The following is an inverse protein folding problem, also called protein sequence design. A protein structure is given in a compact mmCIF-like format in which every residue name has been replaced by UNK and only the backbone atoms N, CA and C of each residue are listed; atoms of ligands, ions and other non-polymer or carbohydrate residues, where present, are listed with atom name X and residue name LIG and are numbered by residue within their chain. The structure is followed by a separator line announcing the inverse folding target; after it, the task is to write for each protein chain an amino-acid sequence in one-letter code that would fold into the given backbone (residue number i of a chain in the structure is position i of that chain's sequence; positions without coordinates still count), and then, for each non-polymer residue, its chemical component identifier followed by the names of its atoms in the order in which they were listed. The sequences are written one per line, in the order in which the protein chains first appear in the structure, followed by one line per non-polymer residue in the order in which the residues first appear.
data_IF_487292517990
#
_entry.id   IF_487292517990
#
_cell.length_a   1.000
_cell.length_b   1.000
_cell.length_c   1.000
_cell.angle_alpha   90.00
_cell.angle_beta   90.00
_cell.angle_gamma   90.00
#
_symmetry.space_group_name_H-M   'P 1'
#
loop_
_entity.id
_entity.type
_entity.pdbx_description
1 polymer ?
#
# COMPACT_ATOMS: atom_id res chain seq x y z
N UNK A 1 6.75 11.80 8.09
CA UNK A 1 6.10 10.56 8.79
C UNK A 1 6.41 9.47 8.28
N UNK A 2 6.47 8.17 8.95
CA UNK A 2 6.81 6.91 8.82
C UNK A 2 5.51 6.29 9.16
N UNK A 3 4.53 5.42 8.40
CA UNK A 3 3.35 4.67 8.11
C UNK A 3 3.89 2.98 8.06
N UNK A 4 3.47 2.75 8.73
CA UNK A 4 3.74 1.01 9.05
C UNK A 4 2.35 0.46 8.79
N UNK A 5 2.57 -0.42 8.00
CA UNK A 5 1.41 -1.64 7.33
C UNK A 5 1.17 -2.89 8.35
N UNK A 6 0.22 -2.86 8.95
CA UNK A 6 -0.35 -3.82 10.05
C UNK A 6 -1.66 -4.10 9.60
N UNK A 7 -1.79 -5.57 9.35
CA UNK A 7 -0.66 -6.48 8.91
C UNK A 7 0.11 -6.19 7.71
N UNK A 8 1.38 -6.55 7.50
CA UNK A 8 2.13 -6.56 5.81
C UNK A 8 1.07 -7.41 5.02
N UNK A 9 -0.19 -6.91 4.77
CA UNK A 9 -1.26 -7.08 3.93
C UNK A 9 -1.62 -5.87 3.24
N UNK A 10 -1.67 -5.45 2.08
CA UNK A 10 -2.02 -4.19 1.56
C UNK A 10 -3.43 -4.04 1.36
N UNK A 11 -4.25 -5.72 1.05
CA UNK A 11 -5.74 -6.01 0.88
C UNK A 11 -6.30 -5.69 2.14
N UNK A 12 -5.50 -5.75 3.59
CA UNK A 12 -6.50 -6.10 4.51
C UNK A 12 -5.51 -5.20 5.52
N UNK A 13 -5.14 -4.18 5.85
CA UNK A 13 -3.80 -3.88 6.94
C UNK A 13 -4.57 -2.09 7.37
N UNK A 14 -4.18 -1.73 8.38
CA UNK A 14 -3.84 -0.28 8.95
C UNK A 14 -2.60 0.23 8.83
N UNK A 15 -2.47 1.43 8.29
CA UNK A 15 -1.44 2.33 8.03
C UNK A 15 -0.96 2.90 9.53
N UNK A 16 -0.31 2.77 10.34
CA UNK A 16 0.60 3.03 12.09
C UNK A 16 1.41 3.86 11.97
N UNK A 17 1.79 5.31 12.49
CA UNK A 17 2.20 5.78 12.92
C UNK A 17 3.67 5.30 13.64
N UNK A 18 4.59 5.71 13.54
CA UNK A 18 5.64 4.81 15.03
C UNK A 18 5.28 4.99 16.45
N UNK A 19 4.35 5.88 16.50
CA UNK A 19 3.64 6.30 17.83
C UNK A 19 2.57 6.02 18.12
N UNK A 20 2.22 4.43 17.42
CA UNK A 20 1.08 3.82 17.04
C UNK A 20 -0.63 4.16 17.26
N UNK A 21 -0.48 5.55 16.02
CA UNK A 21 -2.01 5.98 15.88
C UNK A 21 -2.28 5.75 14.73
N UNK A 22 -3.37 5.26 14.34
CA UNK A 22 -4.26 4.76 13.26
C UNK A 22 -4.55 5.95 12.10
N UNK A 23 -3.74 5.97 11.09
CA UNK A 23 -3.82 7.03 9.95
C UNK A 23 -4.59 6.53 8.81
N UNK A 24 -4.63 5.57 8.39
CA UNK A 24 -5.59 4.64 7.31
C UNK A 24 -5.82 3.31 7.58
N UNK A 25 -6.95 3.09 7.27
CA UNK A 25 -7.58 1.41 7.26
C UNK A 25 -8.22 1.14 6.06
N UNK A 26 -7.26 -0.35 5.53
CA UNK A 26 -7.44 -0.41 4.16
C UNK A 26 -7.93 -1.98 4.68
N UNK A 27 -9.64 -2.08 3.88
CA UNK A 27 -10.32 -3.63 4.04
C UNK A 27 -10.71 -4.14 2.56
N UNK A 28 -10.17 -5.06 1.99
CA UNK A 28 -10.65 -5.58 1.00
C UNK A 28 -11.86 -6.53 1.06
N UNK A 29 -13.08 -6.26 0.58
CA UNK A 29 -14.01 -7.40 0.41
C UNK A 29 -14.12 -8.19 -1.04
N UNK A 30 -14.21 -9.49 -0.81
CA UNK A 30 -14.76 -10.32 -1.64
C UNK A 30 -16.31 -10.18 -1.69
N UNK A 31 -16.64 -9.75 -3.15
CA UNK A 31 -18.03 -9.69 -3.70
C UNK A 31 -18.53 -10.71 -4.54
N UNK A 32 -19.83 -11.17 -5.02
CA UNK A 32 -19.69 -12.63 -5.70
C UNK A 32 -18.99 -12.17 -6.94
N UNK A 33 -18.77 -13.95 -7.75
CA UNK A 33 -17.69 -13.74 -9.16
C UNK A 33 -16.82 -13.64 -8.70
N UNK A 34 -15.96 -13.10 -7.41
CA UNK A 34 -14.58 -13.35 -7.29
C UNK A 34 -13.63 -11.54 -7.31
N UNK A 35 -14.82 -11.46 -7.69
CA UNK A 35 -14.66 -9.22 -7.53
C UNK A 35 -14.41 -8.78 -6.06
N UNK A 36 -13.10 -8.02 -6.21
CA UNK A 36 -12.42 -7.68 -4.77
C UNK A 36 -12.96 -6.12 -4.93
N UNK A 37 -12.85 -5.53 -4.01
CA UNK A 37 -12.92 -4.11 -3.65
C UNK A 37 -12.37 -3.72 -2.21
N UNK A 38 -11.38 -2.75 -2.30
CA UNK A 38 -10.37 -2.58 -1.37
C UNK A 38 -11.52 -1.08 -0.74
N UNK A 39 -11.86 -0.59 0.31
CA UNK A 39 -11.80 0.61 0.52
C UNK A 39 -11.13 1.01 1.56
N UNK A 40 -10.72 2.57 1.18
CA UNK A 40 -9.48 2.92 2.34
C UNK A 40 -10.40 4.39 2.93
N UNK A 41 -9.98 4.16 4.22
CA UNK A 41 -10.77 5.05 5.18
C UNK A 41 -9.71 5.65 6.53
N UNK A 42 -9.64 7.09 6.52
CA UNK A 42 -9.31 7.97 7.65
C UNK A 42 -10.18 7.96 8.82
N UNK A 43 -9.58 7.96 9.97
CA UNK A 43 -10.17 8.50 10.64
C UNK A 43 -11.07 9.70 10.93
N UNK A 44 -12.71 9.90 10.78
CA UNK A 44 -13.09 10.25 11.06
C UNK A 44 -14.61 11.16 11.62
N UNK A 45 -15.14 11.98 12.03
CA UNK A 45 -16.41 12.01 12.66
C UNK A 45 -17.78 11.50 11.68
N UNK A 46 -17.67 11.08 10.59
CA UNK A 46 -18.86 10.22 9.87
C UNK A 46 -18.28 9.45 9.22
N UNK A 47 -18.91 8.33 8.88
CA UNK A 47 -18.90 6.97 7.72
C UNK A 47 -18.36 7.85 6.31
N UNK A 48 -19.09 8.69 5.72
CA UNK A 48 -19.31 9.60 4.57
C UNK A 48 -17.44 10.19 3.95
N UNK A 49 -17.48 10.56 5.48
CA UNK A 49 -16.02 11.73 5.76
C UNK A 49 -14.64 10.72 6.04
N UNK A 50 -15.14 9.68 6.33
CA UNK A 50 -14.02 8.66 6.76
C UNK A 50 -13.33 8.33 5.55
N UNK A 51 -14.44 8.19 4.29
CA UNK A 51 -13.75 7.47 3.19
C UNK A 51 -13.00 7.84 2.29
N UNK A 52 -11.69 7.49 1.83
CA UNK A 52 -10.97 8.38 0.90
C UNK A 52 -11.12 7.66 -0.10
N UNK A 53 -11.03 6.77 -0.61
CA UNK A 53 -11.25 6.15 -2.04
C UNK A 53 -12.00 4.27 -2.05
N UNK A 54 -12.28 4.07 -2.83
CA UNK A 54 -12.94 2.50 -3.27
C UNK A 54 -12.11 2.33 -4.92
N UNK A 55 -11.18 1.06 -4.28
CA UNK A 55 -10.68 0.47 -5.42
C UNK A 55 -11.10 -0.95 -5.69
N UNK A 56 -11.71 -1.08 -7.07
CA UNK A 56 -12.48 -1.97 -7.48
C UNK A 56 -11.54 -2.64 -8.46
N UNK A 57 -11.28 -4.03 -7.69
CA UNK A 57 -10.05 -4.97 -8.83
C UNK A 57 -11.11 -5.63 -9.66
N UNK A 58 -10.78 -4.98 -11.16
CA UNK A 58 -10.71 -5.49 -12.15
C UNK A 58 -9.79 -6.94 -12.61
N UNK A 59 -10.44 -7.68 -13.45
CA UNK A 59 -9.66 -8.57 -14.40
C UNK A 59 -9.57 -8.51 -15.25
N UNK A 60 -8.86 -9.40 -16.27
CA UNK A 60 -8.69 -8.95 -17.97
C UNK A 60 -10.11 -8.25 -18.64
N UNK A 61 -11.20 -8.90 -18.17
CA UNK A 61 -12.40 -8.57 -18.93
C UNK A 61 -12.99 -7.40 -18.54
N UNK A 62 -13.05 -7.33 -17.20
CA UNK A 62 -13.34 -5.53 -16.73
C UNK A 62 -12.03 -4.64 -15.63
N UNK A 63 -11.55 -3.78 -16.47
CA UNK A 63 -10.45 -3.28 -16.20
C UNK A 63 -10.59 -2.61 -14.47
N UNK A 64 -9.81 -2.28 -13.43
CA UNK A 64 -9.72 -2.08 -12.60
C UNK A 64 -10.12 -0.64 -12.50
N UNK A 65 -11.40 -0.09 -11.82
CA UNK A 65 -11.66 1.31 -11.07
C UNK A 65 -11.52 1.92 -9.95
N UNK A 66 -10.82 3.20 -10.08
CA UNK A 66 -10.49 3.99 -8.40
C UNK A 66 -12.20 4.71 -8.52
N UNK A 67 -13.30 5.18 -7.77
CA UNK A 67 -14.18 5.48 -7.20
C UNK A 67 -13.65 6.57 -5.54
N UNK A 68 -14.45 7.98 -5.59
CA UNK A 68 -14.60 8.43 -4.61
C UNK A 68 -12.73 8.84 -3.98
N UNK A 69 -12.12 9.07 -4.58
CA UNK A 69 -10.79 9.92 -4.23
C UNK A 69 -10.99 11.28 -4.84
N UNK A 70 -10.44 12.35 -3.92
CA UNK A 70 -9.98 13.56 -3.76
C UNK A 70 -10.29 14.02 -5.14
N UNK A 71 -8.95 14.40 -6.67
CA UNK A 71 -9.53 14.26 -7.46
C UNK A 71 -10.29 14.25 -8.19
N UNK A 72 -10.96 12.73 -8.49
CA UNK A 72 -12.22 12.38 -9.04
C UNK A 72 -13.31 12.84 -8.65
N UNK A 73 -13.35 13.23 -7.50
CA UNK A 73 -15.33 13.26 -6.26
C UNK A 73 -15.72 15.10 -7.08
N UNK A 74 -14.87 15.74 -7.78
CA UNK A 74 -15.49 16.77 -8.24
C UNK A 74 -15.60 16.48 -9.34
N UNK A 75 -16.00 15.23 -10.05
CA UNK A 75 -16.58 14.72 -10.96
C UNK A 75 -17.53 13.60 -11.29
N UNK A 76 -18.49 14.10 -10.23
CA UNK A 76 -19.90 13.42 -9.36
C UNK A 76 -20.26 11.73 -10.25
N UNK A 77 -19.67 10.79 -9.45
CA UNK A 77 -20.46 9.20 -9.49
C UNK A 77 -19.63 8.39 -10.77
N UNK A 78 -19.04 8.91 -11.46
CA UNK A 78 -17.83 8.30 -12.46
C UNK A 78 -16.51 7.95 -12.17
N UNK A 79 -16.52 6.44 -11.81
CA UNK A 79 -15.20 6.12 -11.26
C UNK A 79 -14.09 6.63 -12.12
N UNK A 80 -12.73 6.39 -11.79
CA UNK A 80 -11.87 6.58 -12.82
C UNK A 80 -11.22 5.09 -12.95
N UNK A 81 -10.48 4.86 -14.40
CA UNK A 81 -9.66 3.62 -14.61
C UNK A 81 -8.38 3.90 -13.87
N UNK A 82 -8.39 2.89 -13.54
CA UNK A 82 -6.82 2.86 -12.45
C UNK A 82 -5.87 2.58 -13.71
N UNK A 83 -5.87 2.42 -14.65
CA UNK A 83 -4.61 3.62 -15.98
C UNK A 83 -4.75 4.34 -16.08
N UNK A 84 -5.57 4.83 -16.05
CA UNK A 84 -6.11 6.53 -16.14
C UNK A 84 -5.84 7.34 -14.65
N UNK A 85 -5.76 6.80 -13.69
CA UNK A 85 -5.77 7.35 -12.64
C UNK A 85 -3.93 7.68 -12.37
N UNK A 86 -3.66 6.03 -12.25
CA UNK A 86 -1.80 5.76 -12.97
C UNK A 86 -1.42 5.45 -14.28
N UNK A 87 -1.16 6.74 -15.25
CA UNK A 87 -1.04 6.11 -16.35
C UNK A 87 0.52 6.51 -17.16
N UNK A 88 0.94 5.72 -18.04
CA UNK A 88 2.36 5.11 -18.12
C UNK A 88 2.00 6.41 -19.30
N UNK A 89 3.32 7.23 -19.34
CA UNK A 89 4.10 7.84 -20.69
C UNK A 89 4.55 6.82 -21.73
N UNK A 90 5.24 6.18 -21.17
CA UNK A 90 5.47 4.70 -22.48
C UNK A 90 5.21 3.43 -22.10
N UNK A 91 4.27 2.80 -23.05
CA UNK A 91 3.91 1.43 -22.97
C UNK A 91 4.71 0.08 -22.50
N UNK A 92 6.22 0.18 -22.58
CA UNK A 92 6.84 -0.33 -21.38
C UNK A 92 7.35 -0.17 -20.41
N UNK A 93 6.95 1.08 -19.58
CA UNK A 93 7.68 2.00 -18.70
C UNK A 93 7.04 0.95 -17.56
N UNK A 94 7.76 0.79 -16.13
CA UNK A 94 7.58 0.19 -15.10
C UNK A 94 6.71 1.40 -14.08
N UNK A 95 7.17 2.69 -14.37
CA UNK A 95 6.82 3.94 -13.92
C UNK A 95 5.16 4.12 -14.10
N UNK A 96 4.90 4.67 -13.08
CA UNK A 96 3.17 5.06 -12.78
C UNK A 96 2.97 6.36 -12.32
N UNK A 97 2.19 7.15 -13.56
CA UNK A 97 1.98 8.56 -12.97
C UNK A 97 0.76 9.12 -12.68
N UNK A 98 0.98 9.79 -11.51
CA UNK A 98 -0.46 10.71 -11.45
C UNK A 98 -0.43 11.96 -11.68
N UNK A 99 -1.29 12.98 -11.63
CA UNK A 99 -1.22 14.24 -10.78
C UNK A 99 -1.74 14.65 -10.06
N UNK A 100 -1.13 15.39 -9.33
CA UNK A 100 -1.21 16.01 -7.37
C UNK A 100 -2.19 16.97 -7.42
N UNK A 101 -3.01 16.92 -6.64
CA UNK A 101 -3.89 18.43 -6.40
C UNK A 101 -3.04 20.23 -6.28
N UNK A 102 -2.37 19.83 -6.27
CA UNK A 102 -1.49 21.03 -6.91
C UNK A 102 -0.58 21.01 -8.48
N UNK A 103 -1.52 20.02 -9.25
CA UNK A 103 -0.97 20.28 -10.96
C UNK A 103 0.38 19.92 -11.28
N UNK A 104 0.70 18.83 -9.91
CA UNK A 104 2.41 18.46 -10.16
C UNK A 104 2.07 17.20 -10.66
N UNK A 105 2.44 16.63 -11.73
CA UNK A 105 3.39 15.36 -11.83
C UNK A 105 3.96 14.46 -10.88
N UNK A 106 3.49 13.65 -10.34
CA UNK A 106 4.54 12.34 -9.21
C UNK A 106 4.75 11.36 -9.77
N UNK A 107 5.12 10.35 -9.89
CA UNK A 107 6.04 9.32 -10.98
C UNK A 107 6.44 8.17 -9.44
N UNK A 108 5.69 7.05 -9.20
CA UNK A 108 5.74 5.77 -8.72
C UNK A 108 6.89 4.85 -9.96
N UNK A 109 8.22 4.36 -9.25
CA UNK A 109 9.07 3.77 -9.76
C UNK A 109 9.59 2.73 -8.62
N UNK A 110 10.05 1.35 -9.51
CA UNK A 110 10.40 0.35 -8.49
C UNK A 110 12.08 0.72 -8.79
N UNK A 111 12.85 1.00 -7.35
CA UNK A 111 14.25 0.76 -7.65
C UNK A 111 15.11 -0.45 -6.87
N UNK A 112 15.71 -1.23 -7.77
CA UNK A 112 16.52 -2.21 -7.18
C UNK A 112 16.91 -1.74 -5.77
N UNK A 113 17.09 -2.40 -4.72
CA UNK A 113 17.82 -2.53 -3.44
C UNK A 113 17.20 -1.28 -2.69
N UNK A 114 16.13 -0.73 -3.29
CA UNK A 114 15.64 0.49 -2.42
C UNK A 114 13.91 0.37 -1.98
N UNK A 115 13.54 -0.54 -3.21
CA UNK A 115 11.79 -0.17 -2.89
C UNK A 115 10.83 0.15 -3.72
N UNK A 116 9.86 0.92 -3.48
CA UNK A 116 9.42 1.94 -4.24
C UNK A 116 9.06 3.28 -3.61
N UNK A 117 9.59 4.10 -4.79
CA UNK A 117 9.80 5.48 -4.76
C UNK A 117 8.57 6.08 -5.55
N UNK A 118 8.08 7.35 -4.93
CA UNK A 118 7.11 8.17 -5.41
C UNK A 118 8.07 9.45 -5.65
N UNK A 119 8.73 9.94 -6.31
CA UNK A 119 8.95 11.32 -7.03
C UNK A 119 8.16 12.58 -7.48
N UNK A 120 8.81 13.58 -7.13
CA UNK A 120 8.02 14.60 -7.70
C UNK A 120 8.63 15.37 -8.93
N UNK A 121 8.04 15.35 -10.09
CA UNK A 121 8.52 15.01 -11.91
C UNK A 121 9.29 16.48 -11.92
N UNK A 122 9.14 18.20 -11.29
CA UNK A 122 9.68 18.89 -11.35
C UNK A 122 10.61 19.56 -11.02
N UNK A 123 10.72 18.95 -9.36
CA UNK A 123 12.31 19.16 -8.42
C UNK A 123 12.77 17.46 -8.58
N UNK A 124 12.31 16.53 -8.74
CA UNK A 124 12.86 15.37 -8.92
C UNK A 124 12.87 14.88 -7.35
N UNK A 125 12.73 15.45 -6.53
CA UNK A 125 12.65 15.31 -4.82
C UNK A 125 11.36 14.02 -4.90
N UNK A 126 12.27 13.10 -4.03
CA UNK A 126 11.47 11.86 -2.89
C UNK A 126 10.68 12.48 -2.43
N UNK A 127 9.45 12.17 -2.28
CA UNK A 127 8.25 12.42 -1.34
C UNK A 127 7.66 11.27 -0.74
N UNK A 128 7.62 10.06 -1.29
CA UNK A 128 7.71 8.83 -0.70
C UNK A 128 8.17 7.77 -0.76
N UNK A 129 8.68 6.73 0.07
CA UNK A 129 9.35 5.35 0.06
C UNK A 129 8.81 4.33 0.48
N UNK A 130 7.95 3.36 0.24
CA UNK A 130 8.10 2.02 0.04
C UNK A 130 8.88 1.42 0.46
N UNK A 131 9.48 0.47 1.87
CA UNK A 131 10.43 -0.36 2.02
C UNK A 131 10.13 -1.08 3.42
N UNK A 132 10.78 -2.12 3.25
CA UNK A 132 11.40 -3.21 4.54
C UNK A 132 11.91 -3.25 5.26
N UNK A 133 11.77 -2.40 6.78
CA UNK A 133 13.40 -2.13 6.84
C UNK A 133 13.02 -2.60 8.29
N UNK A 134 14.18 -2.33 9.21
CA UNK A 134 14.01 -2.21 10.44
C UNK A 134 13.60 -1.44 11.30
N UNK A 135 13.42 -1.08 11.76
CA UNK A 135 12.42 0.01 13.04
C UNK A 135 13.73 0.31 14.13
N UNK A 136 14.30 1.18 14.20
CA UNK A 136 15.07 1.48 14.70
C UNK A 136 14.88 2.10 16.08
N UNK A 137 13.35 2.76 16.35
CA UNK A 137 12.89 3.73 17.12
C UNK A 137 10.89 3.54 17.40
N UNK A 138 10.34 3.70 18.34
CA UNK A 138 8.66 3.58 18.36
C UNK A 138 7.84 2.31 18.62
N UNK A 139 7.04 2.17 17.98
CA UNK A 139 5.98 0.96 18.32
C UNK A 139 6.81 -0.70 18.17
N UNK A 140 7.73 0.01 17.08
CA UNK A 140 8.03 -1.68 16.32
C UNK A 140 9.63 -1.24 16.36
N UNK A 141 10.27 -1.30 16.89
CA UNK A 141 11.68 -1.16 17.18
C UNK A 141 12.34 -2.26 17.42
N UNK A 142 13.57 -2.47 16.72
CA UNK A 142 13.41 -3.90 16.32
C UNK A 142 13.38 -4.93 15.56
N UNK A 143 12.11 -4.36 15.44
CA UNK A 143 11.54 -5.55 14.37
C UNK A 143 11.71 -5.09 12.77
N UNK A 144 11.81 -5.44 11.64
CA UNK A 144 11.79 -5.46 10.47
C UNK A 144 9.81 -5.79 10.02
N UNK A 145 9.86 -4.15 9.23
CA UNK A 145 8.49 -3.94 9.33
C UNK A 145 8.26 -3.53 7.56
N UNK A 146 7.52 -3.58 6.95
CA UNK A 146 6.81 -2.42 6.07
C UNK A 146 6.31 -1.14 6.68
N UNK A 147 6.74 -0.20 6.10
CA UNK A 147 6.68 1.16 6.19
C UNK A 147 6.54 1.75 4.70
N UNK A 148 5.84 2.77 4.78
CA UNK A 148 5.65 3.58 4.08
C UNK A 148 6.21 5.50 5.01
N UNK A 149 7.37 5.84 3.92
CA UNK A 149 7.95 6.72 4.62
C UNK A 149 7.43 8.00 3.64
N UNK A 150 7.21 9.09 4.21
CA UNK A 150 6.28 10.40 3.27
C UNK A 150 7.06 11.65 4.09
N UNK A 151 8.03 11.82 2.87
CA UNK A 151 8.27 13.42 3.18
C UNK A 151 7.49 14.30 3.16
N UNK A 152 7.87 15.86 4.31
CA UNK A 152 6.93 16.92 3.77
C UNK A 152 7.22 17.37 2.54
N UNK A 153 5.33 17.47 1.79
CA UNK A 153 5.12 17.79 0.38
C UNK A 153 3.94 17.93 0.25
N UNK A 154 3.67 18.75 -1.06
CA UNK A 154 2.44 19.72 -1.35
C UNK A 154 1.44 18.85 -1.27
N UNK A 155 1.77 17.42 -2.13
CA UNK A 155 0.31 16.84 -2.80
C UNK A 155 -0.24 16.33 -1.74
N UNK A 156 -1.54 16.06 -1.60
CA UNK A 156 -2.52 15.13 -0.44
C UNK A 156 -1.88 13.98 0.01
N UNK A 157 -1.96 13.70 1.12
CA UNK A 157 -1.57 12.24 1.48
C UNK A 157 -2.07 11.22 1.47
N UNK A 158 -3.93 11.32 0.85
CA UNK A 158 -4.76 10.75 0.28
C UNK A 158 -4.33 10.47 -1.12
N UNK A 159 -3.74 10.72 -1.98
CA UNK A 159 -3.38 10.41 -3.03
C UNK A 159 -2.06 9.82 -3.39
N UNK A 160 -1.37 10.34 -2.17
CA UNK A 160 -0.01 9.28 -2.02
C UNK A 160 -0.28 7.88 -1.26
N UNK A 161 -1.30 7.63 -0.36
CA UNK A 161 -1.95 6.46 -0.20
C UNK A 161 -2.71 5.87 -1.31
N UNK A 162 -3.64 6.10 -2.17
CA UNK A 162 -4.80 5.60 -2.71
C UNK A 162 -3.40 4.72 -3.47
N UNK A 163 -2.80 5.97 -4.21
CA UNK A 163 -1.75 5.73 -5.61
C UNK A 163 -0.80 4.29 -4.99
N UNK A 164 -0.07 4.49 -4.08
CA UNK A 164 0.84 3.68 -3.16
C UNK A 164 -0.18 2.26 -3.06
N UNK A 165 -1.21 2.11 -2.81
CA UNK A 165 -1.60 0.76 -2.66
C UNK A 165 -2.02 0.26 -3.93
N UNK A 166 -2.78 0.71 -4.86
CA UNK A 166 -2.61 0.54 -6.85
C UNK A 166 -1.42 -0.01 -7.13
N UNK A 167 0.14 0.85 -6.53
CA UNK A 167 1.25 0.51 -7.16
C UNK A 167 1.66 -1.10 -6.29
N UNK A 168 1.23 -1.46 -5.12
CA UNK A 168 2.22 -2.26 -4.32
C UNK A 168 0.45 -3.29 -4.67
N UNK A 169 -0.25 -3.23 -5.00
CA UNK A 169 -1.35 -4.77 -4.82
C UNK A 169 -1.05 -5.43 -6.68
N UNK A 170 -1.15 -4.48 -7.50
CA UNK A 170 -0.41 -4.86 -9.18
C UNK A 170 0.69 -5.13 -8.85
N UNK A 171 1.74 -4.91 -8.44
CA UNK A 171 2.97 -5.71 -8.32
C UNK A 171 2.87 -7.34 -7.52
N UNK A 172 2.29 -7.01 -6.09
CA UNK A 172 2.14 -8.80 -5.66
C UNK A 172 1.82 -9.43 -6.53
N UNK A 173 0.19 -9.24 -7.45
CA UNK A 173 -0.26 -10.01 -8.49
C UNK A 173 0.79 -10.13 -9.73
N UNK A 174 1.72 -9.41 -10.37
CA UNK A 174 2.24 -9.57 -11.30
C UNK A 174 3.40 -10.75 -10.82
N UNK A 175 4.02 -10.38 -9.78
CA UNK A 175 5.19 -11.40 -9.26
C UNK A 175 4.26 -13.31 -8.94
N UNK A 176 2.98 -13.31 -8.52
CA UNK A 176 2.14 -14.42 -8.41
C UNK A 176 2.57 -14.66 -6.65
N UNK A 177 2.63 -13.15 -6.29
CA UNK A 177 2.73 -13.17 -4.54
C UNK A 177 1.80 -13.64 -3.70
N UNK A 178 0.16 -13.81 -4.19
CA UNK A 178 -0.71 -14.25 -3.39
C UNK A 178 -0.20 -15.51 -2.87
N UNK A 179 0.11 -16.82 -3.37
CA UNK A 179 0.43 -17.66 -2.88
C UNK A 179 1.87 -17.67 -1.83
N UNK A 180 2.47 -16.69 -1.12
CA UNK A 180 4.25 -16.91 -0.98
C UNK A 180 4.30 -16.10 0.39
N UNK A 181 3.38 -15.12 0.57
CA UNK A 181 3.74 -14.16 1.54
C UNK A 181 2.85 -14.48 2.87
N UNK A 182 1.76 -15.23 2.93
CA UNK A 182 1.28 -15.49 4.10
C UNK A 182 1.61 -16.84 5.03
N UNK A 183 2.75 -17.20 4.79
CA UNK A 183 3.24 -18.52 5.03
C UNK A 183 4.32 -18.53 6.50
N UNK A 184 4.79 -17.21 6.84
CA UNK A 184 5.89 -16.74 7.44
C UNK A 184 5.57 -15.51 8.67
N UNK A 185 4.47 -15.16 9.18
CA UNK A 185 4.28 -14.99 10.59
C UNK A 185 3.72 -15.70 11.80
N UNK A 186 4.02 -17.05 11.89
CA UNK A 186 3.82 -17.81 13.13
C UNK A 186 5.35 -17.81 13.72
N UNK A 187 5.68 -17.04 14.36
CA UNK A 187 6.82 -17.37 15.28
C UNK A 187 6.40 -19.06 15.90
N UNK A 188 7.51 -19.99 15.76
CA UNK A 188 6.92 -21.20 16.49
C UNK A 188 8.23 -20.53 17.66
N UNK A 189 6.73 -20.56 18.38
CA UNK A 189 7.50 -20.01 19.94
C UNK A 189 8.11 -21.29 20.42
N UNK A 190 9.95 -20.90 20.52
CA UNK A 190 10.25 -22.15 21.70
C UNK A 190 10.32 -21.84 23.14
N UNK A 191 9.22 -23.30 22.98
CA UNK A 191 9.65 -23.80 24.08
C UNK A 191 10.73 -25.05 23.66
N UNK A 192 12.09 -24.78 23.90
CA UNK A 192 12.50 -25.42 25.71
C UNK A 192 12.51 -26.85 26.05
N UNK A 193 13.60 -27.42 26.14
CA UNK A 193 13.61 -28.56 26.56
C UNK A 193 14.76 -29.42 25.64
N UNK A 194 15.98 -29.54 26.08
CA UNK A 194 16.76 -30.73 26.01
C UNK A 194 16.09 -31.68 27.38
N UNK A 195 16.65 -33.05 27.03
CA UNK A 195 17.86 -33.76 27.38
C UNK A 195 17.89 -35.74 26.87
N UNK A 196 18.64 -35.97 27.51
CA UNK A 196 19.01 -37.33 27.04
C UNK A 196 18.86 -38.43 26.16
N UNK A 197 20.50 -39.05 25.11
CA UNK A 197 20.64 -39.75 26.50
C UNK A 197 20.66 -41.45 26.13
N UNK A 198 21.24 -42.31 25.29
CA UNK A 198 20.90 -43.29 25.54
C UNK A 198 20.63 -43.74 24.48
N UNK A 199 21.01 -44.91 23.41
CA UNK A 199 22.10 -46.27 23.97
C UNK A 199 21.65 -47.43 23.45
N UNK A 200 22.41 -47.85 22.12
CA UNK A 200 21.96 -50.24 22.26
C UNK A 200 21.33 -50.44 21.57
N UNK A 201 21.65 -50.96 20.44
CA UNK A 201 20.83 -52.20 20.07
C UNK A 201 21.36 -52.60 18.71
#
# INVERSE_FOLDING_TARGET
MDLFLVPNNPENTVLVSTNGVAHYQIATTKISHGRRVSKIQRPAESEEASVVAEVDWGNWDKPTVVRDCPTIRKNAGCGVLASDFLYKKHQFSSSRYFLGDDMIEYRWKFVKGVGCVLIRCDTEEEVARYSFALSKEGLYAGERKSRLRIQPCSVELDLIVVSFLIILKKRREKIGADNLLCAHDEDPQGDGGGDGGSGSG
#
